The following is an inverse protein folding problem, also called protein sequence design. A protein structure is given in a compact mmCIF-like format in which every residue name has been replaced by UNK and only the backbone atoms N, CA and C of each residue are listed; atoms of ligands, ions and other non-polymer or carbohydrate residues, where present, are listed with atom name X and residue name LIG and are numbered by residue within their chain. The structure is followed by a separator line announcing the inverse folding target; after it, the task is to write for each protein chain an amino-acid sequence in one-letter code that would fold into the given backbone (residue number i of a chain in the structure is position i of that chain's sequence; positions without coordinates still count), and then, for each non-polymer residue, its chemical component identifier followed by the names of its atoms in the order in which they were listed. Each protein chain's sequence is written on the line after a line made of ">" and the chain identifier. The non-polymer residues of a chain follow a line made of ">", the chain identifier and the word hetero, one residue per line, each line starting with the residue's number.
data_IF_055281285901
#
_entry.id   IF_055281285901
#
_cell.length_a   1.000
_cell.length_b   1.000
_cell.length_c   1.000
_cell.angle_alpha   90.00
_cell.angle_beta   90.00
_cell.angle_gamma   90.00
#
_symmetry.space_group_name_H-M   'P 1'
#
loop_
_entity.id
_entity.type
_entity.pdbx_description
1 polymer ?
#
# COMPACT_ATOMS: atom_id res chain seq x y z
N UNK A 1 11.90 20.82 7.37
CA UNK A 1 11.30 19.64 7.38
C UNK A 1 10.17 19.57 6.50
N UNK A 2 10.00 18.73 5.96
CA UNK A 2 9.21 18.41 4.47
C UNK A 2 8.06 17.50 5.77
N UNK A 3 6.77 18.17 5.18
CA UNK A 3 5.83 16.86 6.27
C UNK A 3 5.73 15.59 5.95
N UNK A 4 5.54 14.59 6.40
CA UNK A 4 5.85 13.59 6.06
C UNK A 4 4.54 13.14 5.00
N UNK A 5 4.61 12.18 4.34
CA UNK A 5 3.29 12.22 3.18
C UNK A 5 1.95 11.65 3.72
N UNK A 6 1.13 11.91 3.40
CA UNK A 6 -0.10 11.51 4.12
C UNK A 6 -0.28 10.22 4.62
N UNK A 7 -0.02 8.96 3.75
CA UNK A 7 -0.11 7.67 3.95
C UNK A 7 0.76 7.24 4.90
N UNK A 8 1.99 8.23 5.19
CA UNK A 8 2.73 7.48 6.11
C UNK A 8 2.40 8.52 7.91
N UNK A 9 1.07 9.19 8.23
CA UNK A 9 0.69 9.77 9.05
C UNK A 9 -0.24 8.46 10.41
N UNK A 10 -0.11 7.73 9.65
CA UNK A 10 -0.47 6.67 10.82
C UNK A 10 -1.16 5.05 9.88
N UNK A 11 -1.25 3.85 10.39
CA UNK A 11 -1.41 2.73 10.27
C UNK A 11 -2.72 2.86 9.68
N UNK A 12 -3.92 3.68 9.68
CA UNK A 12 -5.07 3.35 9.12
C UNK A 12 -4.72 4.28 7.66
N UNK A 13 -4.37 5.30 7.59
CA UNK A 13 -3.81 6.01 6.60
C UNK A 13 -3.21 5.38 5.68
N UNK A 14 -1.88 4.40 6.03
CA UNK A 14 -1.22 3.28 5.24
C UNK A 14 -2.24 2.37 4.52
N UNK A 15 -3.13 1.81 4.99
CA UNK A 15 -4.25 0.71 4.96
C UNK A 15 -5.46 1.48 3.94
N UNK A 16 -5.60 2.20 4.39
CA UNK A 16 -6.50 3.16 2.93
C UNK A 16 -5.97 3.51 1.99
N UNK A 17 -4.23 3.87 1.54
CA UNK A 17 -3.52 3.99 0.54
C UNK A 17 -3.48 2.58 -0.19
N UNK A 18 -3.26 1.54 0.42
CA UNK A 18 -2.91 0.19 0.20
C UNK A 18 -4.34 -0.31 -0.49
N UNK A 19 -5.23 -0.25 -0.20
CA UNK A 19 -6.50 -0.52 -0.37
C UNK A 19 -7.30 0.06 -1.20
N UNK A 20 -7.06 1.01 -1.28
CA UNK A 20 -7.40 2.09 -2.79
C UNK A 20 -8.40 0.99 -3.84
N UNK A 21 -9.20 1.79 -4.58
CA UNK A 21 -9.67 0.69 -5.97
C UNK A 21 -8.85 1.24 -6.80
N UNK A 22 -8.40 2.32 -7.12
CA UNK A 22 -7.32 3.18 -8.16
C UNK A 22 -5.93 3.11 -7.90
N UNK A 23 -4.87 2.39 -8.55
CA UNK A 23 -3.97 2.66 -8.39
C UNK A 23 -3.04 3.49 -9.81
N UNK A 24 -2.21 4.74 -9.14
CA UNK A 24 -2.13 5.19 -8.13
C UNK A 24 -3.78 5.55 -6.94
N UNK A 25 -3.48 5.64 -5.80
CA UNK A 25 -4.34 5.75 -4.73
C UNK A 25 -5.24 7.13 -5.22
N UNK A 26 -4.06 8.40 -5.36
CA UNK A 26 -4.63 9.55 -5.46
C UNK A 26 -3.28 10.20 -6.68
N UNK A 27 -4.40 11.24 -7.55
CA UNK A 27 -3.94 11.18 -8.79
C UNK A 27 -2.70 12.33 -8.61
N UNK A 28 -1.77 11.63 -9.62
CA UNK A 28 -0.10 12.05 -9.46
C UNK A 28 0.28 11.72 -8.19
N UNK A 29 0.06 11.17 -7.46
CA UNK A 29 0.43 10.35 -6.15
C UNK A 29 1.34 9.35 -6.81
N UNK A 30 2.23 8.55 -6.02
CA UNK A 30 2.71 7.08 -5.39
C UNK A 30 1.89 6.30 -6.13
N UNK A 31 2.81 4.98 -6.84
CA UNK A 31 1.67 3.87 -7.00
C UNK A 31 1.71 2.99 -5.35
N UNK A 32 0.77 2.30 -5.21
CA UNK A 32 0.24 1.08 -4.22
C UNK A 32 1.78 0.69 -3.76
N UNK A 33 2.88 -0.18 -4.97
CA UNK A 33 3.82 -0.54 -4.26
C UNK A 33 5.31 0.63 -4.40
N UNK A 34 5.12 2.00 -4.32
CA UNK A 34 5.86 2.79 -3.74
C UNK A 34 5.55 3.08 -2.14
N UNK A 35 4.42 3.27 -2.25
CA UNK A 35 3.49 3.46 -1.19
C UNK A 35 4.52 2.24 0.08
N UNK A 36 4.48 1.12 0.12
CA UNK A 36 4.02 -0.32 0.62
C UNK A 36 6.44 0.18 0.99
N UNK A 37 6.70 0.54 -0.12
CA UNK A 37 8.26 0.48 -0.34
C UNK A 37 8.66 1.61 0.86
N UNK A 38 8.06 2.68 0.71
CA UNK A 38 8.32 3.43 1.54
C UNK A 38 7.87 3.79 2.75
N UNK A 39 6.98 3.13 3.16
CA UNK A 39 6.37 2.73 4.67
C UNK A 39 7.63 1.68 5.06
N UNK A 40 8.02 0.48 4.23
CA UNK A 40 8.75 -0.46 4.88
C UNK A 40 9.99 0.00 5.42
N UNK A 41 10.48 1.28 4.46
CA UNK A 41 12.05 1.77 4.36
C UNK A 41 11.57 3.07 6.09
N UNK A 42 10.41 3.71 5.95
CA UNK A 42 10.44 4.21 7.50
C UNK A 42 10.59 3.78 8.24
N UNK A 43 11.62 3.77 9.31
CA UNK A 43 12.22 3.36 10.82
C UNK A 43 10.86 4.07 11.69
N UNK A 44 10.91 5.31 11.47
CA UNK A 44 10.20 6.06 12.36
C UNK A 44 8.50 5.72 12.42
N UNK A 45 8.07 5.24 11.35
CA UNK A 45 7.05 4.71 11.08
C UNK A 45 6.28 3.48 11.78
N UNK A 46 6.01 3.73 12.64
CA UNK A 46 5.78 2.84 13.91
C UNK A 46 4.08 2.22 13.81
N UNK A 47 4.32 1.41 12.69
CA UNK A 47 2.62 0.43 12.70
C UNK A 47 3.16 -1.13 13.33
N UNK A 48 2.30 -1.17 14.53
CA UNK A 48 2.08 -2.61 14.73
C UNK A 48 1.86 -3.62 13.42
N UNK A 49 3.05 -4.67 14.01
CA UNK A 49 2.92 -6.07 12.90
C UNK A 49 3.31 -4.98 11.21
N UNK A 50 3.78 -4.21 11.13
CA UNK A 50 3.88 -3.81 9.85
C UNK A 50 4.23 -4.88 8.65
N UNK A 51 5.43 -5.51 8.83
CA UNK A 51 5.80 -6.26 7.80
C UNK A 51 4.47 -7.37 7.78
N UNK A 52 3.47 -7.64 8.34
CA UNK A 52 2.45 -8.88 8.12
C UNK A 52 1.68 -7.71 7.32
N UNK A 53 1.42 -6.69 7.28
CA UNK A 53 0.15 -5.71 7.19
C UNK A 53 0.31 -6.06 5.16
N UNK A 54 2.07 -5.28 5.52
CA UNK A 54 2.13 -5.08 3.90
C UNK A 54 2.32 -6.42 2.56
N UNK A 55 2.64 -7.84 3.71
CA UNK A 55 2.57 -8.91 3.37
C UNK A 55 1.29 -9.37 2.89
N UNK A 56 0.24 -9.15 3.61
CA UNK A 56 -0.88 -9.91 3.71
C UNK A 56 -1.29 -9.12 2.55
N UNK A 57 -1.07 -7.66 2.60
CA UNK A 57 -1.29 -6.84 1.59
C UNK A 57 -1.17 -7.06 0.19
N UNK A 58 0.32 -7.46 -0.26
CA UNK A 58 1.28 -7.96 -1.63
C UNK A 58 0.42 -9.05 -2.20
N UNK A 59 0.15 -9.91 -1.13
CA UNK A 59 -0.54 -11.72 -1.74
C UNK A 59 -2.50 -11.03 -1.93
N UNK A 60 -2.66 -10.27 -1.48
CA UNK A 60 -4.36 -10.03 -1.48
C UNK A 60 -4.39 -9.55 -2.95
N UNK A 61 -3.21 -8.59 -3.14
CA UNK A 61 -3.21 -7.62 -4.64
C UNK A 61 -2.92 -8.19 -5.74
N UNK A 62 -2.08 -9.18 -5.52
CA UNK A 62 -1.20 -10.13 -6.33
C UNK A 62 -2.34 -11.70 -7.28
N UNK A 63 -3.32 -11.75 -5.88
CA UNK A 63 -4.54 -12.66 -5.87
C UNK A 63 -5.63 -11.91 -6.65
N UNK A 64 -5.79 -10.76 -6.36
CA UNK A 64 -6.74 -10.17 -7.62
C UNK A 64 -6.67 -10.06 -8.81
N UNK A 65 -5.20 -9.50 -8.85
CA UNK A 65 -4.59 -9.53 -10.50
C UNK A 65 -4.80 -10.71 -11.13
N UNK A 66 -4.52 -11.92 -10.73
CA UNK A 66 -4.70 -13.36 -10.84
C UNK A 66 -5.96 -13.69 -11.15
N UNK A 67 -7.50 -13.37 -10.59
CA UNK A 67 -8.32 -13.68 -10.66
C UNK A 67 -9.43 -13.56 -12.18
N UNK A 68 -8.53 -11.80 -12.71
CA UNK A 68 -8.59 -11.37 -13.75
C UNK A 68 -8.40 -12.11 -14.76
N UNK A 69 -7.08 -13.02 -15.08
CA UNK A 69 -6.69 -13.92 -15.86
C UNK A 69 -7.47 -14.89 -15.84
N UNK A 70 -7.80 -15.65 -14.79
CA UNK A 70 -8.63 -16.90 -15.36
C UNK A 70 -10.12 -16.73 -15.76
N UNK A 71 -10.60 -15.50 -15.51
CA UNK A 71 -12.23 -15.40 -15.88
C UNK A 71 -11.94 -14.84 -17.38
N UNK A 72 -10.96 -14.36 -17.88
CA UNK A 72 -10.95 -14.03 -19.15
C UNK A 72 -9.62 -15.04 -20.51
N UNK A 73 -10.03 -16.29 -20.01
CA UNK A 73 -9.22 -17.83 -20.70
C UNK A 73 -10.73 -18.58 -20.57
#
# INVERSE_FOLDING_TARGET
>A
MSDPPSYLTSASSLIKALKSASDPPQSDGPNKIDIALSAWQQTSFHVPRKADVLRDWIIEAWSRNHKGYVALS
#
